data_IF_214613411075
#
_entry.id   IF_214613411075
#
_cell.length_a   1.000
_cell.length_b   1.000
_cell.length_c   1.000
_cell.angle_alpha   90.00
_cell.angle_beta   90.00
_cell.angle_gamma   90.00
#
_symmetry.space_group_name_H-M   'P 1'
#
loop_
_entity.id
_entity.type
_entity.pdbx_description
1 polymer ?
#
# COMPACT_ATOMS: atom_id res chain seq x y z
N UNK A 1 22.85 -10.99 -12.90
CA UNK A 1 21.49 -9.98 -13.21
C UNK A 1 21.10 -9.56 -11.74
N UNK A 2 20.39 -11.06 -10.99
CA UNK A 2 19.95 -10.41 -9.47
C UNK A 2 20.30 -9.19 -8.66
N UNK A 3 21.92 -10.53 -8.56
CA UNK A 3 22.73 -9.19 -7.76
C UNK A 3 23.15 -7.38 -8.20
N UNK A 4 22.98 -7.19 -9.45
CA UNK A 4 23.01 -6.12 -10.07
C UNK A 4 21.90 -5.47 -9.60
N UNK A 5 20.72 -5.94 -9.33
CA UNK A 5 19.14 -5.31 -9.29
C UNK A 5 19.40 -5.28 -6.91
N UNK A 6 19.69 -5.98 -6.68
CA UNK A 6 20.24 -5.85 -5.26
C UNK A 6 21.04 -4.36 -4.74
N UNK A 7 22.48 -4.54 -5.48
CA UNK A 7 22.94 -2.98 -5.19
C UNK A 7 22.91 -1.77 -5.18
N UNK A 8 21.20 -2.12 -6.61
CA UNK A 8 20.88 -0.46 -6.79
C UNK A 8 20.07 -0.03 -5.58
N UNK A 9 19.07 -1.44 -4.85
CA UNK A 9 18.21 -1.14 -3.91
C UNK A 9 18.44 0.34 -2.89
N UNK A 10 19.79 0.59 -2.20
CA UNK A 10 19.67 1.83 -1.87
C UNK A 10 19.80 3.08 -2.13
N UNK A 11 20.35 2.70 -3.83
CA UNK A 11 19.50 4.09 -4.60
C UNK A 11 18.09 4.70 -4.69
N UNK A 12 17.73 3.40 -5.22
CA UNK A 12 16.12 3.99 -5.40
C UNK A 12 15.00 3.27 -3.91
N UNK A 13 15.68 2.91 -2.87
CA UNK A 13 15.02 3.40 -2.04
C UNK A 13 14.86 4.81 -1.09
N UNK A 14 15.94 5.89 -1.68
CA UNK A 14 16.36 7.19 -1.95
C UNK A 14 15.09 7.80 -2.24
N UNK A 15 15.18 7.05 -3.91
CA UNK A 15 14.20 7.46 -4.63
C UNK A 15 12.96 7.69 -3.81
N UNK A 16 12.19 6.82 -3.50
CA UNK A 16 10.81 6.11 -2.82
C UNK A 16 10.81 7.38 -1.76
N UNK A 17 11.95 7.59 -1.04
CA UNK A 17 11.80 8.51 0.30
C UNK A 17 11.67 9.74 -0.18
N UNK A 18 12.16 10.19 -1.36
CA UNK A 18 11.22 11.44 -2.02
C UNK A 18 9.84 11.98 -2.26
N UNK A 19 8.99 10.55 -2.27
CA UNK A 19 7.71 10.71 -1.83
C UNK A 19 7.27 11.18 -0.73
N UNK A 20 7.99 11.34 0.65
CA UNK A 20 7.62 11.69 1.78
C UNK A 20 6.46 12.48 1.97
N UNK A 21 6.35 13.81 1.11
CA UNK A 21 5.25 15.39 1.38
C UNK A 21 4.07 14.04 0.45
N UNK A 22 3.96 13.52 -0.50
CA UNK A 22 2.82 13.32 -0.98
C UNK A 22 2.04 12.44 -0.24
N UNK A 23 2.98 11.14 0.58
CA UNK A 23 2.38 10.29 1.08
C UNK A 23 1.84 11.04 2.47
N UNK A 24 2.82 12.10 2.79
CA UNK A 24 1.88 12.78 4.30
C UNK A 24 0.36 13.46 3.71
N UNK A 25 0.67 13.75 2.56
CA UNK A 25 -1.41 14.72 2.10
C UNK A 25 -2.26 13.62 1.86
N UNK A 26 -1.45 12.27 1.25
CA UNK A 26 -2.57 11.26 1.70
C UNK A 26 -3.01 10.42 2.71
N UNK A 27 -2.08 10.39 3.74
CA UNK A 27 -1.97 9.66 4.84
C UNK A 27 -3.12 10.63 5.49
N UNK A 28 -3.16 11.95 5.60
CA UNK A 28 -4.02 12.98 6.03
C UNK A 28 -5.42 12.25 5.52
N UNK A 29 -5.49 11.85 4.73
CA UNK A 29 -7.16 11.67 4.20
C UNK A 29 -7.27 10.21 4.78
N UNK A 30 -6.40 9.29 4.54
CA UNK A 30 -6.53 7.85 4.76
C UNK A 30 -6.45 7.93 6.30
N UNK A 31 -6.27 9.02 7.75
CA UNK A 31 -6.18 8.79 8.75
C UNK A 31 -8.26 9.36 9.47
N UNK A 32 -8.74 9.90 8.28
CA UNK A 32 -9.97 10.11 8.67
C UNK A 32 -11.19 9.11 8.52
N UNK A 33 -10.63 7.73 7.65
CA UNK A 33 -10.96 6.47 7.64
C UNK A 33 -10.98 5.52 8.89
N UNK A 34 -12.07 5.21 8.88
CA UNK A 34 -12.52 3.72 9.87
C UNK A 34 -11.43 2.76 9.31
N UNK A 35 -11.91 2.31 8.32
CA UNK A 35 -11.77 1.11 7.38
C UNK A 35 -10.38 1.29 6.24
N UNK A 36 -9.94 0.24 5.69
CA UNK A 36 -8.96 0.10 5.05
C UNK A 36 -8.69 -1.00 4.34
N UNK A 37 -9.01 -1.20 3.11
CA UNK A 37 -8.33 -2.01 2.40
C UNK A 37 -6.97 -1.94 1.77
N UNK A 38 -6.19 -3.13 1.80
CA UNK A 38 -4.36 -3.07 1.09
C UNK A 38 -5.28 -4.26 0.22
N UNK A 39 -4.50 -4.19 -0.91
CA UNK A 39 -4.76 -4.82 -2.19
C UNK A 39 -3.13 -5.00 -3.10
N UNK A 40 -3.26 -6.59 -3.25
CA UNK A 40 -1.70 -6.71 -4.05
C UNK A 40 -2.24 -8.37 -4.42
N UNK A 41 -1.28 -8.78 -5.34
CA UNK A 41 -1.31 -9.79 -6.74
C UNK A 41 0.30 -10.30 -6.38
N UNK A 42 0.57 -11.65 -6.25
CA UNK A 42 1.76 -12.55 -6.31
C UNK A 42 2.39 -11.61 -5.40
N UNK A 43 3.97 -11.63 -5.78
CA UNK A 43 5.15 -10.85 -4.55
C UNK A 43 4.27 -9.70 -3.90
N UNK A 44 3.28 -9.11 -4.65
CA UNK A 44 2.99 -7.71 -3.85
C UNK A 44 2.02 -7.75 -2.39
N UNK A 45 1.19 -9.09 -2.99
CA UNK A 45 0.12 -9.50 -1.41
C UNK A 45 0.66 -9.55 -0.34
N UNK A 46 2.00 -10.15 0.05
CA UNK A 46 2.80 -9.78 1.42
C UNK A 46 2.80 -8.27 1.48
N UNK A 47 3.24 -7.53 0.64
CA UNK A 47 3.36 -6.34 0.94
C UNK A 47 2.17 -5.24 0.98
N UNK A 48 1.00 -5.80 0.50
CA UNK A 48 -0.06 -5.45 1.04
C UNK A 48 -0.69 -5.86 2.62
N UNK A 49 -0.16 -6.96 2.68
CA UNK A 49 -0.87 -7.67 4.33
C UNK A 49 0.09 -6.73 5.58
N UNK A 50 1.58 -6.28 4.87
CA UNK A 50 2.27 -6.13 5.71
C UNK A 50 2.10 -4.56 6.09
N UNK A 51 1.33 -3.82 4.75
CA UNK A 51 1.04 -2.45 4.78
C UNK A 51 -0.14 -2.02 5.61
N UNK A 52 -1.00 -3.05 5.47
CA UNK A 52 -2.29 -3.13 6.58
C UNK A 52 -1.80 -3.62 7.78
N UNK A 53 -0.97 -4.35 8.38
CA UNK A 53 -0.67 -4.34 9.43
C UNK A 53 0.47 -3.38 10.18
N UNK A 54 0.68 -2.55 9.61
CA UNK A 54 1.72 -1.56 9.98
C UNK A 54 0.85 -0.24 10.06
N UNK A 55 -0.65 0.19 9.65
CA UNK A 55 -1.25 0.90 9.58
C UNK A 55 -2.42 0.50 11.07
N UNK A 56 -2.30 -0.95 11.05
CA UNK A 56 -3.10 -1.35 12.33
C UNK A 56 -2.40 -1.31 13.74
N UNK A 57 -1.23 -1.54 13.00
CA UNK A 57 -0.31 -1.26 14.45
C UNK A 57 -0.11 0.30 15.23
N UNK A 58 0.37 1.07 14.34
CA UNK A 58 0.51 2.11 14.85
C UNK A 58 -0.51 3.47 14.81
N UNK A 59 -1.74 3.23 13.73
CA UNK A 59 -2.60 4.43 13.94
C UNK A 59 -3.58 3.84 14.35
N UNK A 60 -3.51 2.81 14.24
CA UNK A 60 -5.29 1.93 14.94
C UNK A 60 -6.76 1.86 14.01
N UNK A 61 -6.19 2.00 12.80
CA UNK A 61 -7.49 2.03 11.32
C UNK A 61 -7.53 0.83 11.62
N UNK A 62 -8.50 0.29 11.20
CA UNK A 62 -9.12 -0.96 10.99
C UNK A 62 -8.26 -1.64 9.58
N UNK A 63 -7.41 -2.01 9.26
CA UNK A 63 -6.67 -2.45 7.82
C UNK A 63 -6.65 -3.69 7.76
N UNK A 64 -7.27 -4.38 6.35
CA UNK A 64 -7.31 -5.45 6.00
C UNK A 64 -6.37 -5.83 4.63
N UNK A 65 -5.30 -6.02 4.64
CA UNK A 65 -4.90 -7.47 3.11
C UNK A 65 -4.99 -8.50 2.95
N UNK A 66 -5.70 -8.01 1.43
CA UNK A 66 -6.04 -8.89 0.43
C UNK A 66 -5.67 -9.41 -0.68
N UNK A 67 -5.36 -10.65 -1.11
CA UNK A 67 -5.30 -11.06 -2.37
C UNK A 67 -5.91 -10.34 -3.32
N UNK A 68 -5.62 -9.32 -4.42
CA UNK A 68 -6.41 -8.76 -4.65
C UNK A 68 -7.46 -9.66 -6.04
N UNK A 69 -6.93 -11.43 -6.28
CA UNK A 69 -8.16 -12.33 -6.74
C UNK A 69 -9.27 -12.70 -5.91
N UNK A 70 -8.89 -12.26 -4.84
CA UNK A 70 -9.90 -12.97 -3.83
C UNK A 70 -11.40 -11.78 -3.84
N UNK A 71 -10.54 -10.70 -3.92
CA UNK A 71 -11.81 -9.28 -4.32
C UNK A 71 -13.46 -9.57 -3.48
N UNK A 72 -14.20 -10.82 -5.46
CA UNK A 72 -14.87 -11.14 -5.47
C UNK A 72 -16.06 -12.15 -4.85
N UNK A 73 -14.76 -12.78 -3.58
CA UNK A 73 -15.22 -13.69 -2.99
C UNK A 73 -15.45 -13.35 -1.48
N UNK A 74 -15.82 -11.82 -1.38
CA UNK A 74 -16.63 -11.54 0.09
C UNK A 74 -15.65 -9.44 0.30
N UNK A 75 -14.87 -9.32 0.17
CA UNK A 75 -14.43 -7.84 0.52
C UNK A 75 -14.61 -6.69 -0.25
N UNK A 76 -15.46 -7.32 -1.65
CA UNK A 76 -15.96 -6.09 -2.40
C UNK A 76 -16.87 -5.44 -2.07
N UNK A 77 -17.88 -6.39 -0.85
CA UNK A 77 -19.35 -5.75 -0.43
C UNK A 77 -18.94 -4.96 0.54
N UNK A 78 -18.01 -4.66 1.16
CA UNK A 78 -17.41 -3.35 1.90
C UNK A 78 -16.96 -2.32 1.26
N UNK A 79 -16.50 -2.03 -0.15
CA UNK A 79 -15.94 -1.28 -0.56
C UNK A 79 -17.33 -0.05 -0.81
N UNK A 80 -17.43 1.31 -0.46
CA UNK A 80 -17.96 2.41 -0.61
C UNK A 80 -16.90 3.56 -0.63
N UNK A 81 -17.29 4.63 -0.91
CA UNK A 81 -16.94 6.37 -0.90
C UNK A 81 -16.23 6.03 0.54
N UNK A 82 -16.33 5.55 1.49
CA UNK A 82 -15.46 5.59 3.03
C UNK A 82 -14.54 4.59 3.23
N UNK A 83 -14.54 3.94 2.03
CA UNK A 83 -13.12 2.91 2.43
C UNK A 83 -12.26 2.94 1.33
N UNK A 84 -10.90 3.44 2.05
CA UNK A 84 -9.73 3.72 1.23
C UNK A 84 -9.13 2.43 0.78
N UNK A 85 -8.84 1.94 -0.47
CA UNK A 85 -8.52 1.29 -1.01
C UNK A 85 -7.35 1.21 -1.21
N UNK A 86 -5.95 0.63 -0.88
CA UNK A 86 -4.74 1.28 -0.86
C UNK A 86 -3.85 -0.32 -1.83
N UNK A 87 -3.63 0.15 -3.36
CA UNK A 87 -3.40 -1.03 -4.46
C UNK A 87 -2.18 -0.98 -4.34
N UNK A 88 -1.29 -1.98 -4.41
CA UNK A 88 0.30 -2.51 -4.58
C UNK A 88 0.38 -3.21 -5.81
N UNK A 89 0.54 -2.41 -7.16
CA UNK A 89 0.84 -3.17 -8.59
C UNK A 89 1.92 -2.97 -9.21
N UNK A 90 3.32 -3.25 -9.24
CA UNK A 90 3.77 -2.78 -10.19
C UNK A 90 3.14 -3.22 -11.79
N UNK A 91 4.04 -3.00 -12.47
CA UNK A 91 3.50 -3.21 -14.09
C UNK A 91 4.26 -4.53 -14.31
N UNK A 92 4.23 -5.90 -13.82
CA UNK A 92 4.58 -7.14 -13.55
C UNK A 92 3.38 -8.26 -14.71
N UNK A 93 3.81 -9.16 -14.79
CA UNK A 93 3.02 -10.34 -15.42
C UNK A 93 1.37 -10.75 -15.27
N UNK A 94 1.64 -10.05 -13.69
CA UNK A 94 -0.38 -10.12 -13.04
C UNK A 94 -0.70 -8.35 -12.87
N UNK A 95 -0.05 -7.64 -13.88
CA UNK A 95 -0.60 -6.08 -13.34
C UNK A 95 -2.00 -6.17 -14.50
N UNK A 96 -2.19 -6.86 -15.57
CA UNK A 96 -3.60 -7.05 -16.05
C UNK A 96 -4.61 -7.62 -15.24
N UNK A 97 -4.66 -8.48 -14.65
CA UNK A 97 -5.72 -9.21 -13.91
C UNK A 97 -5.82 -8.14 -12.26
N UNK A 98 -4.61 -7.45 -11.71
CA UNK A 98 -4.91 -6.37 -10.87
C UNK A 98 -5.52 -5.12 -10.98
N UNK A 99 -5.59 -4.91 -12.76
CA UNK A 99 -6.24 -3.83 -13.07
C UNK A 99 -7.94 -4.14 -13.47
N UNK A 100 -8.12 -5.26 -13.56
CA UNK A 100 -9.48 -5.78 -13.86
C UNK A 100 -10.17 -5.47 -12.12
N UNK A 101 -9.53 -6.02 -11.37
CA UNK A 101 -9.99 -5.79 -9.67
C UNK A 101 -10.00 -4.44 -9.60
N UNK A 102 -8.75 -3.31 -9.62
CA UNK A 102 -9.13 -1.84 -9.73
C UNK A 102 -10.59 -1.12 -10.16
N UNK A 103 -10.42 -1.67 -11.61
CA UNK A 103 -11.71 -1.12 -12.10
C UNK A 103 -13.35 -1.66 -11.39
N UNK A 104 -13.26 -2.56 -10.80
CA UNK A 104 -14.66 -3.28 -9.79
C UNK A 104 -14.41 -2.36 -8.55
N UNK A 105 -12.87 -1.95 -7.81
CA UNK A 105 -13.36 -1.36 -7.03
C UNK A 105 -13.96 0.14 -7.00
N UNK A 106 -12.97 0.83 -8.22
CA UNK A 106 -13.85 2.18 -9.05
C UNK A 106 -15.38 2.37 -9.27
N UNK A 107 -15.95 1.30 -9.68
CA UNK A 107 -17.02 1.00 -10.04
C UNK A 107 -17.89 1.09 -9.02
N UNK A 108 -17.52 0.53 -7.87
CA UNK A 108 -18.18 0.59 -6.32
C UNK A 108 -17.90 2.13 -5.33
N UNK A 109 -17.40 3.10 -5.92
CA UNK A 109 -17.15 4.08 -5.53
C UNK A 109 -16.06 3.92 -4.57
N UNK A 110 -15.16 3.03 -4.63
CA UNK A 110 -13.96 2.97 -3.70
C UNK A 110 -12.64 3.79 -4.25
N UNK A 111 -12.29 4.81 -3.18
CA UNK A 111 -11.20 5.92 -3.23
C UNK A 111 -9.68 4.85 -3.00
N UNK A 112 -9.57 4.96 -4.54
CA UNK A 112 -7.84 4.65 -4.69
C UNK A 112 -7.18 5.00 -4.49
N UNK A 113 -6.14 4.35 -3.55
CA UNK A 113 -4.32 4.72 -3.75
C UNK A 113 -3.65 4.00 -3.78
N UNK A 114 -3.04 4.40 -4.83
CA UNK A 114 -2.45 3.94 -6.18
C UNK A 114 -0.98 3.94 -6.18
N UNK A 115 -0.30 2.54 -5.84
CA UNK A 115 1.34 2.86 -5.63
C UNK A 115 1.92 1.56 -6.96
N UNK A 116 2.27 2.21 -8.17
CA UNK A 116 2.86 1.70 -8.99
C UNK A 116 4.15 2.21 -9.77
N UNK A 117 4.82 1.76 -10.61
CA UNK A 117 5.79 2.07 -11.37
C UNK A 117 5.34 3.17 -12.82
N UNK A 118 5.93 3.67 -13.40
CA UNK A 118 5.45 4.81 -14.34
C UNK A 118 4.35 4.20 -15.38
N UNK A 119 4.38 2.88 -15.82
CA UNK A 119 3.67 2.37 -16.55
C UNK A 119 2.70 2.46 -16.51
N UNK A 120 2.28 1.41 -15.20
CA UNK A 120 0.92 1.24 -14.49
C UNK A 120 0.61 2.24 -13.92
N UNK A 121 0.92 3.85 -13.08
CA UNK A 121 0.41 5.15 -13.22
C UNK A 121 -0.26 5.38 -14.86
N UNK A 122 0.82 5.27 -16.08
CA UNK A 122 0.04 5.33 -17.27
C UNK A 122 -1.09 5.20 -17.37
N UNK A 123 -1.36 3.96 -17.23
CA UNK A 123 -2.42 2.97 -17.45
C UNK A 123 -3.60 3.12 -16.07
N UNK A 124 -3.69 3.51 -15.01
CA UNK A 124 -4.76 3.46 -14.24
C UNK A 124 -4.41 4.07 -13.06
N UNK A 125 -3.77 5.36 -13.19
CA UNK A 125 -3.58 6.16 -12.29
C UNK A 125 -3.93 7.46 -12.64
N UNK A 126 -4.63 8.20 -13.53
CA UNK A 126 -5.30 9.11 -13.84
C UNK A 126 -6.88 9.30 -13.09
N UNK A 127 -7.04 7.96 -12.57
CA UNK A 127 -8.87 8.01 -11.95
C UNK A 127 -8.88 7.68 -10.83
N UNK A 128 -7.61 7.47 -9.85
CA UNK A 128 -7.16 7.11 -8.59
C UNK A 128 -7.50 8.78 -8.04
N UNK A 129 -7.74 7.98 -6.76
CA UNK A 129 -7.29 9.51 -5.37
C UNK A 129 -6.31 9.70 -5.34
N UNK A 130 -5.45 9.27 -5.51
CA UNK A 130 -4.03 9.67 -5.57
C UNK A 130 -2.82 8.37 -5.92
N UNK A 131 -1.92 8.67 -6.42
CA UNK A 131 -1.22 7.98 -7.30
C UNK A 131 0.54 8.50 -6.61
N UNK A 132 1.25 7.05 -6.32
CA UNK A 132 2.66 7.26 -6.46
C UNK A 132 3.18 6.64 -7.23
N UNK A 133 4.10 7.04 -7.73
CA UNK A 133 4.63 6.59 -9.22
C UNK A 133 6.00 6.13 -8.42
N UNK A 134 6.81 5.42 -8.20
CA UNK A 134 7.28 4.53 -7.82
C UNK A 134 8.54 3.83 -8.95
N UNK A 135 10.11 3.86 -9.00
CA UNK A 135 10.78 3.93 -9.64
C UNK A 135 10.82 1.81 -10.45
N UNK A 136 10.77 2.03 -11.58
CA UNK A 136 10.74 0.57 -12.49
C UNK A 136 12.09 0.04 -12.11
N UNK A 137 11.94 -1.06 -10.98
CA UNK A 137 13.19 -2.13 -10.95
C UNK A 137 12.70 -3.72 -11.09
N UNK A 138 14.00 -4.28 -11.39
CA UNK A 138 13.70 -5.85 -11.25
C UNK A 138 12.05 -6.37 -10.28
N UNK A 139 11.55 -7.19 -10.81
CA UNK A 139 10.28 -7.79 -10.01
C UNK A 139 10.89 -8.07 -8.49
N UNK A 140 12.39 -8.80 -8.44
CA UNK A 140 12.99 -9.48 -7.67
C UNK A 140 13.20 -8.70 -6.15
N UNK A 141 13.29 -7.53 -6.32
CA UNK A 141 13.33 -6.34 -5.31
C UNK A 141 12.11 -5.72 -5.21
N UNK A 142 11.51 -5.00 -6.16
CA UNK A 142 10.08 -4.93 -6.29
C UNK A 142 9.43 -4.76 -4.46
N UNK A 143 9.14 -6.03 -4.23
CA UNK A 143 8.66 -5.90 -2.78
C UNK A 143 9.25 -5.23 -1.79
N UNK A 144 10.81 -4.83 -1.77
CA UNK A 144 11.09 -4.56 -0.74
C UNK A 144 11.45 -2.99 -0.91
N UNK A 145 10.94 -2.62 -2.27
CA UNK A 145 10.86 -1.10 -2.24
C UNK A 145 9.53 -0.72 -2.22
N UNK A 146 8.70 -1.42 -2.54
CA UNK A 146 7.16 -1.16 -2.20
C UNK A 146 6.87 -1.49 -1.01
N UNK A 147 7.21 -2.07 0.30
CA UNK A 147 7.56 -1.97 1.38
C UNK A 147 7.21 -0.43 2.30
N UNK A 148 8.39 -0.11 1.68
CA UNK A 148 8.17 1.53 2.00
C UNK A 148 7.18 3.00 2.20
N UNK A 149 6.77 2.58 0.95
CA UNK A 149 5.79 3.96 1.21
C UNK A 149 3.95 3.41 1.69
N UNK A 150 4.34 1.79 2.06
CA UNK A 150 3.02 1.39 2.62
C UNK A 150 3.30 1.48 4.37
N UNK A 151 4.87 1.38 4.85
CA UNK A 151 5.53 2.18 6.03
C UNK A 151 5.50 3.95 6.21
N UNK A 152 5.71 4.51 5.25
CA UNK A 152 5.48 6.11 4.89
C UNK A 152 3.90 6.46 5.40
N UNK A 153 3.10 5.64 4.74
CA UNK A 153 1.94 6.01 4.48
C UNK A 153 1.28 6.09 6.09
N UNK A 154 1.87 4.68 6.79
CA UNK A 154 1.35 3.72 8.20
C UNK A 154 1.90 4.82 9.21
N UNK A 155 2.88 5.49 8.71
CA UNK A 155 3.59 6.84 9.85
C UNK A 155 3.02 7.89 9.60
N UNK A 156 2.50 8.48 8.82
CA UNK A 156 2.32 10.06 8.33
C UNK A 156 0.50 9.71 9.07
N UNK A 157 0.06 8.77 9.00
CA UNK A 157 -1.33 8.23 9.22
C UNK A 157 -1.99 8.42 10.63
N UNK A 158 -0.39 7.58 11.63
CA UNK A 158 -0.60 8.05 12.80
C UNK A 158 -0.09 9.00 13.70
N UNK A 159 0.78 9.85 12.82
CA UNK A 159 1.24 11.51 13.36
C UNK A 159 0.05 11.94 13.25
N UNK A 160 -1.19 12.02 11.93
CA UNK A 160 -2.18 12.45 11.92
C UNK A 160 -3.24 12.37 12.93
N UNK A 161 -3.15 10.96 13.57
CA UNK A 161 -4.26 10.87 14.53
C UNK A 161 -3.57 11.19 15.78
N UNK A 162 -2.26 11.47 16.02
CA UNK A 162 -1.24 11.95 17.60
C UNK A 162 -1.23 10.53 18.31
N UNK A 163 -1.38 9.36 17.25
CA UNK A 163 -1.04 8.38 18.16
C UNK A 163 0.65 7.92 18.56
N UNK A 164 0.84 7.45 19.69
CA UNK A 164 2.30 6.87 19.80
C UNK A 164 2.80 6.06 18.52
N UNK A 165 3.80 6.51 17.84
CA UNK A 165 4.05 5.67 16.29
C UNK A 165 5.47 4.75 17.24
N UNK A 166 6.14 5.01 18.39
CA UNK A 166 7.26 4.20 18.74
C UNK A 166 7.32 2.90 19.77
N UNK A 167 5.39 3.76 20.37
CA UNK A 167 5.47 2.56 21.44
C UNK A 167 3.51 2.30 21.41
N UNK A 168 3.13 2.01 20.12
CA UNK A 168 1.53 1.28 20.10
C UNK A 168 1.24 0.82 21.50
N UNK A 169 -0.05 0.93 21.62
CA UNK A 169 -0.65 0.57 22.52
C UNK A 169 -0.61 -0.68 22.44
N UNK A 170 -0.54 -1.69 23.54
CA UNK A 170 -0.93 -3.32 23.74
C UNK A 170 0.14 -3.91 22.79
N UNK A 171 1.04 -3.53 22.03
CA UNK A 171 2.23 -4.33 21.61
C UNK A 171 3.46 -4.17 22.33
N UNK A 172 4.75 -5.04 22.24
CA UNK A 172 5.79 -5.16 22.88
C UNK A 172 6.60 -5.30 21.58
N UNK A 173 7.87 -5.10 21.40
CA UNK A 173 8.81 -5.24 20.33
C UNK A 173 9.12 -6.49 20.27
N UNK A 174 8.87 -7.50 20.92
CA UNK A 174 9.37 -9.27 21.02
C UNK A 174 8.04 -9.89 22.14
N UNK A 175 7.59 -10.34 21.51
CA UNK A 175 6.77 -11.71 22.53
C UNK A 175 6.95 -12.67 22.78
N UNK A 176 7.93 -12.53 24.17
CA UNK A 176 8.80 -13.62 24.99
C UNK A 176 8.23 -14.79 25.79
N UNK A 177 6.72 -14.34 25.88
CA UNK A 177 6.22 -15.23 26.94
C UNK A 177 5.29 -15.92 26.09
N UNK A 178 4.66 -17.20 26.90
CA UNK A 178 3.25 -17.75 25.71
C UNK A 178 2.11 -17.58 26.81
#
# INVERSE_FOLDING_TARGET
ELSAALLEVPARAAEVLNHDATLKAIALKVAEARDVLFLGRGASYPIAMEGALKLKEISYIHAEGYAAGEMKHGPIALIDETVPVIVVAPSDDLFEKTASNLQEVRARGGRVVFFSDAEGIRRLGAEAMAAVELPKVDPFVAPILYAIPVQLLAYHAAVAKGTDVDQPRNLAKSVTVE
#
